data_IF_394490235064
#
_entry.id   IF_394490235064
#
_cell.length_a   1.000
_cell.length_b   1.000
_cell.length_c   1.000
_cell.angle_alpha   90.00
_cell.angle_beta   90.00
_cell.angle_gamma   90.00
#
_symmetry.space_group_name_H-M   'P 1'
#
loop_
_entity.id
_entity.type
_entity.pdbx_description
1 polymer ?
#
# COMPACT_ATOMS: atom_id res chain seq x y z
N UNK A 1 29.85 19.67 -36.00
CA UNK A 1 28.88 18.88 -37.44
C UNK A 1 29.53 18.05 -37.85
N UNK A 2 30.53 18.01 -38.51
CA UNK A 2 31.53 16.94 -39.35
C UNK A 2 31.64 15.69 -38.57
N UNK A 3 31.64 15.78 -37.68
CA UNK A 3 31.40 14.26 -36.45
C UNK A 3 30.52 13.04 -36.45
N UNK A 4 29.33 13.75 -37.03
CA UNK A 4 28.15 13.07 -37.25
C UNK A 4 27.72 12.29 -38.27
N UNK A 5 28.81 12.78 -39.24
CA UNK A 5 28.38 12.33 -40.85
C UNK A 5 29.47 11.15 -40.48
N UNK A 6 30.29 10.56 -39.89
CA UNK A 6 31.35 9.71 -40.19
C UNK A 6 30.65 7.95 -39.20
N UNK A 7 29.72 8.09 -38.49
CA UNK A 7 29.15 6.76 -37.79
C UNK A 7 27.82 6.47 -38.64
N UNK A 8 27.86 6.99 -39.72
CA UNK A 8 26.18 6.58 -40.43
C UNK A 8 26.84 5.03 -41.73
N UNK A 9 28.31 4.70 -41.89
CA UNK A 9 28.91 3.89 -43.23
C UNK A 9 29.40 2.20 -41.79
N UNK A 10 28.64 2.18 -41.24
CA UNK A 10 29.14 0.52 -40.81
C UNK A 10 28.24 -0.51 -41.16
N UNK A 11 28.19 -1.07 -42.40
CA UNK A 11 27.51 -2.15 -42.85
C UNK A 11 27.80 -3.30 -42.24
N UNK A 12 26.73 -4.03 -41.44
CA UNK A 12 26.84 -5.26 -40.87
C UNK A 12 26.42 -6.12 -42.24
N UNK A 13 27.10 -7.13 -42.65
CA UNK A 13 26.78 -8.16 -43.58
C UNK A 13 27.05 -9.15 -42.54
N UNK A 14 25.99 -9.78 -42.27
CA UNK A 14 25.67 -11.00 -41.46
C UNK A 14 24.36 -12.26 -42.52
N UNK A 15 25.13 -13.47 -42.96
CA UNK A 15 25.03 -14.48 -44.06
C UNK A 15 24.33 -14.98 -43.37
N UNK A 16 22.62 -14.90 -44.15
CA UNK A 16 21.87 -16.56 -44.34
C UNK A 16 22.38 -17.35 -45.07
N UNK A 17 22.51 -18.79 -43.96
CA UNK A 17 22.32 -20.01 -44.59
C UNK A 17 21.47 -20.66 -45.05
N UNK A 18 21.45 -21.04 -46.32
CA UNK A 18 20.18 -21.90 -47.11
C UNK A 18 20.07 -23.90 -47.15
N UNK A 19 18.91 -23.53 -46.96
CA UNK A 19 18.70 -24.98 -47.06
C UNK A 19 19.19 -26.17 -47.21
N UNK A 20 18.40 -27.36 -46.77
CA UNK A 20 19.08 -28.81 -47.45
C UNK A 20 18.12 -29.52 -47.78
N UNK A 21 17.79 -29.92 -48.45
CA UNK A 21 15.96 -31.13 -48.95
C UNK A 21 16.45 -32.60 -48.57
N UNK A 22 15.86 -33.22 -48.29
CA UNK A 22 15.53 -34.83 -48.92
C UNK A 22 14.24 -35.07 -48.66
N UNK A 23 13.86 -35.77 -49.71
CA UNK A 23 12.52 -36.03 -50.42
C UNK A 23 12.64 -37.25 -50.33
N UNK A 24 11.47 -38.40 -50.13
CA UNK A 24 10.95 -39.75 -50.82
C UNK A 24 9.90 -40.07 -50.29
N UNK A 25 8.59 -39.56 -50.91
CA UNK A 25 7.84 -41.18 -51.47
C UNK A 25 7.20 -42.34 -51.03
N UNK A 26 6.92 -42.48 -50.69
CA UNK A 26 5.62 -43.76 -50.97
C UNK A 26 4.21 -44.06 -51.05
N UNK A 27 3.56 -43.70 -52.19
CA UNK A 27 2.03 -44.47 -52.15
C UNK A 27 1.58 -45.25 -51.09
N UNK A 28 0.35 -45.79 -50.79
CA UNK A 28 -0.77 -46.11 -51.91
C UNK A 28 -1.89 -46.56 -51.13
N UNK A 29 -3.29 -46.35 -51.52
CA UNK A 29 -4.39 -46.86 -51.77
C UNK A 29 -5.36 -47.77 -50.48
N UNK A 30 -6.24 -46.59 -50.18
CA UNK A 30 -7.96 -47.12 -50.19
C UNK A 30 -8.32 -48.70 -49.94
N UNK A 31 -8.73 -48.84 -48.84
CA UNK A 31 -10.15 -49.90 -48.52
C UNK A 31 -10.64 -50.07 -47.44
N UNK A 32 -12.03 -49.81 -47.66
CA UNK A 32 -13.18 -50.54 -46.82
C UNK A 32 -13.42 -51.92 -45.97
N UNK A 33 -13.86 -51.41 -44.66
CA UNK A 33 -15.00 -52.27 -43.90
C UNK A 33 -15.09 -52.19 -42.61
N UNK A 34 -16.29 -51.95 -42.26
CA UNK A 34 -17.41 -52.56 -41.80
C UNK A 34 -16.86 -53.78 -40.29
N UNK A 35 -17.23 -52.57 -39.29
CA UNK A 35 -17.37 -53.97 -38.11
C UNK A 35 -17.80 -53.30 -36.80
N UNK A 36 -18.96 -53.03 -36.71
CA UNK A 36 -19.83 -52.74 -35.13
C UNK A 36 -18.82 -52.48 -33.40
N UNK A 37 -19.53 -51.58 -33.10
CA UNK A 37 -20.55 -51.91 -31.78
C UNK A 37 -19.33 -51.52 -30.42
N UNK A 38 -19.53 -50.81 -29.85
CA UNK A 38 -20.58 -50.72 -28.50
C UNK A 38 -20.58 -49.28 -28.04
N UNK A 39 -21.85 -48.55 -28.57
CA UNK A 39 -22.44 -47.42 -27.53
C UNK A 39 -23.17 -48.18 -26.25
N UNK A 40 -22.41 -47.93 -24.86
CA UNK A 40 -23.32 -48.16 -23.74
C UNK A 40 -23.89 -46.93 -23.44
N UNK A 41 -25.28 -47.10 -23.92
CA UNK A 41 -26.52 -46.21 -23.36
C UNK A 41 -26.93 -46.69 -21.88
N UNK A 42 -27.03 -45.77 -21.05
CA UNK A 42 -28.15 -46.26 -20.42
C UNK A 42 -29.15 -44.97 -19.96
N UNK A 43 -30.20 -45.71 -20.58
CA UNK A 43 -31.80 -45.15 -20.09
C UNK A 43 -32.25 -45.80 -19.32
N UNK A 44 -32.68 -45.01 -17.96
CA UNK A 44 -33.37 -45.01 -16.90
C UNK A 44 -34.46 -43.24 -17.08
N UNK A 45 -35.63 -44.22 -17.70
CA UNK A 45 -36.98 -43.03 -17.87
C UNK A 45 -37.72 -43.33 -16.29
N UNK A 46 -38.65 -42.14 -15.70
CA UNK A 46 -39.89 -42.17 -15.46
C UNK A 46 -40.45 -42.90 -14.30
N UNK A 47 -40.38 -41.90 -13.72
CA UNK A 47 -41.83 -42.05 -12.89
C UNK A 47 -42.40 -40.16 -12.72
N UNK A 48 -43.68 -39.91 -13.20
CA UNK A 48 -44.04 -38.40 -13.35
C UNK A 48 -45.01 -38.40 -11.88
N UNK A 49 -45.43 -37.12 -12.05
CA UNK A 49 -46.74 -36.97 -10.78
C UNK A 49 -46.32 -35.76 -9.76
N UNK A 50 -46.78 -34.58 -10.12
CA UNK A 50 -47.41 -33.49 -9.25
C UNK A 50 -48.20 -33.79 -7.86
N UNK A 51 -48.19 -32.63 -7.02
CA UNK A 51 -49.20 -32.22 -6.13
C UNK A 51 -48.72 -31.23 -5.02
N UNK A 52 -48.83 -29.84 -4.85
CA UNK A 52 -49.18 -29.30 -3.41
C UNK A 52 -49.62 -29.96 -2.05
N UNK A 53 -48.46 -29.70 -1.32
CA UNK A 53 -49.74 -29.03 -0.20
C UNK A 53 -48.32 -28.76 0.79
N UNK A 54 -48.38 -27.09 1.63
CA UNK A 54 -48.00 -26.61 2.78
C UNK A 54 -47.71 -27.75 3.85
N UNK A 55 -46.24 -27.17 4.31
CA UNK A 55 -46.13 -28.32 5.49
C UNK A 55 -45.23 -27.64 6.52
N UNK A 56 -45.79 -26.50 7.19
CA UNK A 56 -44.63 -25.54 8.62
C UNK A 56 -44.48 -27.33 8.97
N UNK A 57 -43.28 -26.95 9.59
CA UNK A 57 -42.57 -27.61 10.76
C UNK A 57 -42.16 -26.72 11.79
N UNK A 58 -42.75 -26.42 12.48
CA UNK A 58 -42.12 -25.73 13.80
C UNK A 58 -41.55 -26.92 14.62
N UNK A 59 -40.08 -26.48 14.61
CA UNK A 59 -39.54 -27.15 16.15
C UNK A 59 -39.42 -26.34 17.43
N UNK A 60 -40.01 -25.95 18.21
CA UNK A 60 -40.31 -25.19 19.48
C UNK A 60 -38.43 -25.40 20.23
N UNK A 61 -37.98 -24.13 20.91
CA UNK A 61 -38.42 -23.89 21.84
C UNK A 61 -37.92 -24.56 22.81
N UNK A 62 -36.75 -24.96 23.11
CA UNK A 62 -35.80 -25.58 24.64
C UNK A 62 -34.25 -24.66 24.28
N UNK A 63 -33.78 -23.89 24.58
CA UNK A 63 -33.23 -23.51 25.39
C UNK A 63 -32.46 -21.79 25.78
N UNK A 64 -33.92 -21.87 26.55
CA UNK A 64 -34.20 -19.71 27.07
C UNK A 64 -34.93 -19.95 28.02
N UNK A 65 -34.24 -20.87 29.83
CA UNK A 65 -34.58 -20.33 30.63
C UNK A 65 -33.74 -21.46 31.92
N UNK A 66 -32.14 -19.91 32.34
CA UNK A 66 -32.17 -20.65 33.45
C UNK A 66 -30.84 -19.80 33.46
N UNK A 67 -30.84 -18.23 33.67
CA UNK A 67 -30.07 -17.73 35.00
C UNK A 67 -30.18 -16.46 34.55
N UNK A 68 -31.60 -15.87 35.27
CA UNK A 68 -31.73 -14.16 35.93
C UNK A 68 -32.32 -14.31 37.38
N UNK A 69 -31.22 -14.29 37.74
CA UNK A 69 -30.84 -13.93 39.32
C UNK A 69 -29.61 -13.20 39.88
N UNK A 70 -29.39 -11.48 40.01
CA UNK A 70 -28.57 -11.42 40.55
C UNK A 70 -27.38 -10.95 40.67
N UNK A 71 -26.84 -9.30 39.92
CA UNK A 71 -26.64 -8.46 40.61
C UNK A 71 -26.14 -7.11 39.80
N UNK A 72 -27.09 -6.57 40.35
CA UNK A 72 -26.45 -4.81 40.16
C UNK A 72 -25.73 -4.52 40.49
N UNK A 73 -24.90 -4.23 39.83
CA UNK A 73 -23.58 -3.22 40.03
C UNK A 73 -23.25 -2.87 39.13
N UNK A 74 -22.61 -1.48 38.59
CA UNK A 74 -21.65 -0.69 38.14
C UNK A 74 -21.32 -1.09 36.97
N UNK A 75 -21.49 -0.41 35.73
CA UNK A 75 -20.90 0.27 34.46
C UNK A 75 -19.49 0.04 34.47
N UNK A 76 -18.41 -1.17 34.33
CA UNK A 76 -17.79 -0.91 33.58
C UNK A 76 -18.07 -1.78 32.65
N UNK A 77 -17.82 -1.57 31.47
CA UNK A 77 -18.07 -2.39 29.97
C UNK A 77 -15.88 -2.51 30.17
N UNK A 78 -15.59 -3.32 30.71
CA UNK A 78 -14.27 -4.22 30.31
C UNK A 78 -14.28 -4.93 29.09
N UNK A 79 -13.92 -4.09 28.16
CA UNK A 79 -13.79 -4.88 26.45
C UNK A 79 -12.39 -5.81 27.11
N UNK A 80 -12.76 -7.00 27.18
CA UNK A 80 -11.70 -8.14 27.10
C UNK A 80 -11.52 -8.28 25.83
N UNK A 81 -10.34 -7.52 24.86
CA UNK A 81 -10.33 -7.78 23.55
C UNK A 81 -10.12 -9.55 23.68
N UNK A 82 -11.27 -10.15 23.08
CA UNK A 82 -10.96 -11.32 22.37
C UNK A 82 -9.85 -10.39 21.07
N UNK A 83 -8.06 -10.98 20.66
CA UNK A 83 -7.82 -10.97 19.85
C UNK A 83 -8.53 -11.75 18.65
N UNK A 84 -9.63 -11.13 17.94
CA UNK A 84 -9.64 -11.88 16.74
C UNK A 84 -8.30 -12.35 15.28
N UNK A 85 -8.01 -13.08 15.30
CA UNK A 85 -6.90 -13.48 14.51
C UNK A 85 -6.82 -12.80 13.12
N UNK A 86 -6.64 -11.80 13.11
CA UNK A 86 -6.65 -10.52 11.82
C UNK A 86 -6.13 -11.65 10.72
N UNK A 87 -7.59 -11.77 9.90
CA UNK A 87 -7.44 -12.23 8.51
C UNK A 87 -5.56 -12.20 7.65
N UNK A 88 -5.20 -12.78 7.30
CA UNK A 88 -4.04 -12.69 6.58
C UNK A 88 -4.04 -11.78 5.57
N UNK A 89 -5.18 -11.49 4.39
CA UNK A 89 -5.84 -11.05 4.00
C UNK A 89 -5.37 -9.10 3.87
N UNK A 90 -6.12 -9.11 5.33
CA UNK A 90 -6.51 -7.56 6.07
C UNK A 90 -5.17 -7.48 6.27
N UNK A 91 -4.16 -7.87 6.70
CA UNK A 91 -2.97 -7.85 6.81
C UNK A 91 -1.71 -7.51 5.57
N UNK A 92 -2.56 -7.56 4.45
CA UNK A 92 -1.75 -7.97 3.06
C UNK A 92 -2.43 -6.15 2.75
N UNK A 93 -3.70 -6.54 2.81
CA UNK A 93 -4.62 -5.35 2.03
C UNK A 93 -4.29 -3.92 3.12
N UNK A 94 -4.07 -4.26 4.34
CA UNK A 94 -3.23 -2.90 5.15
C UNK A 94 -1.92 -2.19 4.97
N UNK A 95 -0.96 -3.40 4.73
CA UNK A 95 0.26 -2.91 4.04
C UNK A 95 0.32 -2.48 2.74
N UNK A 96 -0.56 -2.94 1.87
CA UNK A 96 -0.79 -2.62 0.40
C UNK A 96 -1.70 -1.13 0.24
N UNK A 97 -2.59 -0.61 1.36
CA UNK A 97 -3.17 0.60 1.47
C UNK A 97 -2.09 1.37 2.02
N UNK A 98 -1.19 1.39 2.54
CA UNK A 98 -0.16 2.56 3.59
C UNK A 98 0.84 2.42 1.60
N UNK A 99 1.44 1.63 1.43
CA UNK A 99 2.07 1.76 0.39
C UNK A 99 1.42 2.40 -1.38
N UNK A 100 -0.06 2.27 -1.20
CA UNK A 100 -0.62 2.92 -2.24
C UNK A 100 -0.64 4.92 -1.34
N UNK A 101 -1.10 4.71 -0.35
CA UNK A 101 -1.88 6.07 -0.03
C UNK A 101 0.19 7.04 -0.35
N UNK A 102 1.45 6.18 0.29
CA UNK A 102 2.87 6.95 -0.03
C UNK A 102 2.64 7.41 -1.59
N UNK A 103 3.05 5.78 -2.39
CA UNK A 103 2.76 5.91 -3.69
C UNK A 103 2.06 7.37 -4.71
N UNK A 104 0.73 7.37 -4.23
CA UNK A 104 0.17 8.47 -4.40
C UNK A 104 0.65 10.12 -4.27
N UNK A 105 1.67 10.20 -3.41
CA UNK A 105 2.32 11.13 -3.32
C UNK A 105 3.57 11.61 -4.18
N UNK A 106 3.68 10.51 -5.00
CA UNK A 106 4.95 10.37 -6.08
C UNK A 106 5.49 9.36 -5.96
N UNK A 107 6.19 9.00 -4.96
CA UNK A 107 6.70 7.77 -4.30
C UNK A 107 7.12 6.46 -5.34
N UNK A 108 8.43 6.73 -5.86
CA UNK A 108 8.68 5.14 -6.80
C UNK A 108 9.27 4.30 -6.13
N UNK A 109 9.48 4.42 -4.80
CA UNK A 109 9.62 3.38 -3.65
C UNK A 109 8.65 2.85 -3.50
N UNK A 110 7.57 3.68 -2.90
CA UNK A 110 6.38 2.54 -2.56
C UNK A 110 5.16 1.86 -3.41
N UNK A 111 5.85 2.60 -4.57
CA UNK A 111 5.08 2.16 -5.71
C UNK A 111 5.70 0.35 -5.67
N UNK A 112 7.04 0.35 -5.75
CA UNK A 112 7.81 -1.10 -5.59
C UNK A 112 7.00 -1.77 -4.57
N UNK A 113 7.03 -1.26 -3.46
CA UNK A 113 6.44 -1.77 -2.41
C UNK A 113 5.24 -1.89 -2.49
N UNK A 114 4.04 -1.87 -3.31
CA UNK A 114 2.70 -1.91 -3.76
C UNK A 114 3.15 -3.10 -4.03
N UNK A 115 3.83 -3.23 -5.38
CA UNK A 115 3.65 -4.24 -6.02
C UNK A 115 4.42 -5.51 -5.45
N UNK A 116 5.47 -5.26 -4.40
CA UNK A 116 6.13 -6.31 -3.77
C UNK A 116 4.99 -7.18 -2.89
N UNK A 117 4.24 -6.01 -1.64
CA UNK A 117 3.43 -6.46 -1.36
C UNK A 117 1.70 -7.69 -1.97
N UNK A 118 1.46 -7.02 -3.07
CA UNK A 118 0.62 -7.70 -3.99
C UNK A 118 1.12 -9.17 -4.35
N UNK A 119 2.70 -8.99 -5.01
CA UNK A 119 3.28 -9.90 -5.20
C UNK A 119 3.35 -11.23 -3.98
N UNK A 120 3.51 -10.60 -2.89
CA UNK A 120 3.54 -11.67 -1.77
C UNK A 120 2.21 -12.31 -1.81
N UNK A 121 0.98 -11.46 -1.76
CA UNK A 121 -0.27 -11.87 -1.89
C UNK A 121 -0.72 -12.87 -2.52
N UNK A 122 -0.30 -12.77 -4.21
CA UNK A 122 0.07 -13.06 -5.10
C UNK A 122 0.71 -15.05 -4.86
N UNK A 123 1.65 -14.85 -3.94
CA UNK A 123 2.80 -16.16 -4.33
C UNK A 123 1.83 -17.03 -2.73
N UNK A 124 1.15 -16.34 -1.90
CA UNK A 124 0.51 -17.08 -0.95
C UNK A 124 -1.09 -17.59 -1.66
N UNK A 125 -1.68 -17.34 -2.72
CA UNK A 125 -2.51 -18.12 -3.29
C UNK A 125 -3.86 -17.53 -2.38
N UNK A 126 -3.67 -15.92 -2.28
CA UNK A 126 -4.75 -14.98 -1.78
C UNK A 126 -6.01 -14.86 -3.19
N UNK A 127 -7.01 -15.21 -3.30
CA UNK A 127 -7.76 -14.44 -4.58
C UNK A 127 -7.68 -13.25 -4.52
N UNK A 128 -7.46 -12.35 -5.62
CA UNK A 128 -8.01 -11.20 -5.97
C UNK A 128 -9.43 -10.90 -5.64
N UNK A 129 -10.38 -11.61 -5.72
CA UNK A 129 -11.88 -11.29 -4.90
C UNK A 129 -11.70 -10.89 -3.45
N UNK A 130 -10.70 -11.63 -3.16
CA UNK A 130 -10.38 -11.87 -0.67
C UNK A 130 -9.86 -10.10 -1.37
N UNK A 131 -8.89 -10.12 -1.76
CA UNK A 131 -8.18 -8.84 -1.97
C UNK A 131 -9.42 -7.39 -1.41
N UNK A 132 -10.23 -7.49 -2.62
CA UNK A 132 -11.38 -6.62 -2.99
C UNK A 132 -12.34 -6.47 -1.47
N UNK A 133 -12.05 -7.86 -1.67
CA UNK A 133 -13.50 -7.45 -0.48
C UNK A 133 -12.75 -6.94 0.64
N UNK A 134 -11.50 -7.16 1.32
CA UNK A 134 -10.77 -6.79 2.80
C UNK A 134 -10.53 -5.15 2.23
N UNK A 135 -10.57 -4.43 1.25
CA UNK A 135 -10.05 -2.86 0.85
C UNK A 135 -11.54 -2.36 1.37
N UNK A 136 -12.66 -3.36 0.68
CA UNK A 136 -13.92 -2.54 1.20
C UNK A 136 -14.24 -2.86 2.96
N UNK A 137 -13.81 -3.77 3.63
CA UNK A 137 -14.03 -4.36 4.79
C UNK A 137 -13.27 -2.96 5.68
N UNK A 138 -11.78 -2.67 5.33
CA UNK A 138 -10.58 -1.64 5.86
C UNK A 138 -11.40 -0.56 5.59
N UNK A 139 -12.26 -0.06 4.19
CA UNK A 139 -12.71 0.96 4.52
C UNK A 139 -13.63 1.22 5.15
N UNK A 140 -14.26 0.06 5.72
CA UNK A 140 -15.07 0.24 6.54
C UNK A 140 -15.15 -0.03 8.19
N UNK A 141 -14.09 -0.58 8.74
CA UNK A 141 -13.85 -1.02 9.46
C UNK A 141 -12.57 0.46 10.11
N UNK A 142 -12.48 1.09 9.59
CA UNK A 142 -12.51 2.77 10.38
C UNK A 142 -13.50 3.19 10.96
N UNK A 143 -13.78 3.00 12.10
CA UNK A 143 -14.58 3.75 13.29
C UNK A 143 -14.40 5.06 13.24
N UNK A 144 -14.44 5.64 12.34
CA UNK A 144 -13.92 7.27 12.09
C UNK A 144 -15.22 7.88 11.84
N UNK A 145 -15.19 8.78 11.86
CA UNK A 145 -16.22 9.92 10.97
C UNK A 145 -15.73 9.75 9.68
N UNK A 146 -14.75 9.71 9.16
CA UNK A 146 -14.36 9.58 7.90
C UNK A 146 -13.95 8.31 7.14
N UNK A 147 -14.09 8.01 5.93
CA UNK A 147 -13.77 6.17 5.50
C UNK A 147 -12.15 6.93 5.10
N UNK A 148 -11.39 5.95 5.36
CA UNK A 148 -9.64 6.11 4.82
C UNK A 148 -9.45 6.33 3.36
N UNK A 149 -10.42 5.90 2.57
CA UNK A 149 -10.59 6.47 0.86
C UNK A 149 -12.25 6.70 0.24
N UNK A 150 -12.15 7.87 0.07
CA UNK A 150 -13.50 8.05 -1.05
C UNK A 150 -13.43 6.84 -1.39
N UNK A 151 -14.69 6.33 -2.21
CA UNK A 151 -15.26 5.83 -3.51
C UNK A 151 -14.54 5.66 -4.73
N UNK A 152 -13.96 6.90 -4.92
CA UNK A 152 -12.87 7.10 -6.01
C UNK A 152 -11.47 6.24 -6.14
N UNK A 153 -10.91 6.68 -5.00
CA UNK A 153 -9.75 6.43 -3.96
C UNK A 153 -9.25 4.87 -4.14
N UNK A 154 -10.80 4.68 -3.40
CA UNK A 154 -10.97 3.09 -3.11
C UNK A 154 -11.20 1.92 -4.23
N UNK A 155 -11.39 3.05 -5.28
CA UNK A 155 -11.59 2.41 -6.66
C UNK A 155 -10.95 2.14 -7.59
N UNK A 156 -9.76 3.17 -7.17
CA UNK A 156 -8.41 3.08 -7.87
C UNK A 156 -7.26 2.47 -7.28
N UNK A 157 -7.55 1.95 -5.95
CA UNK A 157 -6.55 1.19 -5.20
C UNK A 157 -6.90 -0.26 -5.61
N UNK A 158 -8.03 -0.38 -6.00
CA UNK A 158 -8.57 -1.83 -6.08
C UNK A 158 -7.87 -2.20 -7.62
N UNK A 159 -8.30 -1.48 -7.96
CA UNK A 159 -7.63 -1.43 -10.06
C UNK A 159 -6.36 -1.58 -9.50
N UNK A 160 -5.32 -0.81 -8.66
CA UNK A 160 -4.11 -1.15 -8.88
C UNK A 160 -3.74 -2.45 -8.22
N UNK A 161 -4.26 -3.11 -7.37
CA UNK A 161 -3.89 -4.43 -7.19
C UNK A 161 -4.60 -5.04 -8.12
N UNK A 162 -5.29 -5.36 -8.89
CA UNK A 162 -5.89 -5.85 -9.87
C UNK A 162 -4.90 -5.96 -10.93
N UNK A 163 -4.34 -4.58 -11.68
CA UNK A 163 -3.26 -4.46 -12.58
C UNK A 163 -2.06 -5.32 -12.09
N UNK A 164 -1.66 -5.22 -10.97
CA UNK A 164 -0.52 -5.25 -10.52
C UNK A 164 -0.43 -7.30 -10.63
N UNK A 165 -1.60 -7.77 -9.76
CA UNK A 165 -1.90 -9.04 -10.12
C UNK A 165 -2.28 -10.21 -11.26
N UNK A 166 -2.59 -9.29 -11.91
CA UNK A 166 -2.89 -9.75 -13.53
C UNK A 166 -1.77 -9.75 -14.03
N UNK A 167 -1.17 -8.84 -14.05
CA UNK A 167 0.44 -8.25 -14.64
C UNK A 167 1.44 -9.73 -14.15
N UNK A 168 1.27 -10.49 -12.77
CA UNK A 168 2.09 -11.57 -12.40
C UNK A 168 1.74 -12.66 -13.05
N UNK A 169 0.58 -12.77 -12.82
CA UNK A 169 0.04 -13.82 -13.70
C UNK A 169 -0.14 -14.08 -14.60
N UNK A 170 0.03 -13.50 -15.52
CA UNK A 170 0.64 -13.42 -17.32
C UNK A 170 1.54 -14.07 -17.53
N UNK A 171 2.75 -13.00 -16.88
CA UNK A 171 4.01 -13.29 -16.77
C UNK A 171 4.46 -14.21 -16.09
N UNK A 172 4.34 -15.19 -15.24
CA UNK A 172 3.85 -16.55 -14.93
C UNK A 172 3.53 -17.60 -15.66
N UNK A 173 2.78 -17.11 -17.34
CA UNK A 173 2.59 -17.65 -17.99
C UNK A 173 1.02 -18.60 -17.40
N UNK A 174 0.42 -18.53 -16.32
CA UNK A 174 -1.30 -18.76 -16.21
C UNK A 174 -2.34 -18.27 -16.83
N UNK A 175 -2.61 -19.77 -17.56
CA UNK A 175 -4.23 -19.41 -18.12
C UNK A 175 -5.10 -18.98 -16.84
N UNK A 176 -5.38 -17.38 -17.31
CA UNK A 176 -6.34 -16.40 -16.58
C UNK A 176 -7.23 -17.07 -16.25
N UNK A 177 -8.04 -18.18 -17.66
CA UNK A 177 -9.49 -19.23 -17.61
C UNK A 177 -9.65 -20.21 -16.17
N UNK A 178 -7.96 -20.51 -16.02
CA UNK A 178 -8.47 -22.04 -15.03
C UNK A 178 -7.93 -20.91 -14.12
N UNK A 179 -7.27 -19.73 -13.80
CA UNK A 179 -6.90 -19.21 -12.62
C UNK A 179 -8.06 -18.80 -11.51
N UNK A 180 -7.56 -19.71 -10.67
CA UNK A 180 -9.31 -19.52 -9.51
C UNK A 180 -9.12 -18.46 -8.74
N UNK A 181 -7.71 -17.93 -8.41
CA UNK A 181 -7.76 -16.25 -8.27
C UNK A 181 -7.98 -15.24 -8.94
N UNK A 182 -8.30 -15.30 -9.97
CA UNK A 182 -8.71 -14.08 -10.77
C UNK A 182 -10.44 -14.70 -11.10
N UNK A 183 -11.38 -14.10 -11.17
CA UNK A 183 -12.50 -13.69 -11.25
C UNK A 183 -13.07 -13.02 -12.67
N UNK A 184 -13.24 -13.93 -13.72
CA UNK A 184 -13.79 -13.09 -14.82
C UNK A 184 -14.83 -12.97 -14.98
N UNK A 185 -15.93 -13.72 -14.19
CA UNK A 185 -17.17 -12.50 -14.21
C UNK A 185 -17.37 -10.86 -14.26
N UNK A 186 -16.50 -10.90 -13.35
CA UNK A 186 -16.17 -9.33 -13.38
C UNK A 186 -15.55 -8.85 -14.31
N UNK A 187 -16.54 -7.91 -14.95
CA UNK A 187 -16.23 -6.63 -15.92
C UNK A 187 -15.07 -5.98 -15.72
N UNK A 188 -14.93 -5.75 -14.60
CA UNK A 188 -13.77 -4.25 -14.43
C UNK A 188 -12.70 -5.77 -14.83
N UNK A 189 -12.17 -6.74 -13.86
CA UNK A 189 -11.60 -7.42 -13.91
C UNK A 189 -10.78 -7.89 -15.09
N UNK A 190 -11.82 -8.12 -16.42
CA UNK A 190 -12.10 -8.33 -18.01
C UNK A 190 -11.48 -7.24 -18.53
N UNK A 191 -11.51 -5.79 -18.47
CA UNK A 191 -11.32 -4.95 -18.86
C UNK A 191 -9.68 -4.83 -18.21
N UNK A 192 -9.55 -4.82 -17.36
CA UNK A 192 -8.14 -4.65 -16.71
C UNK A 192 -7.10 -5.57 -17.19
N UNK A 193 -7.90 -6.81 -17.87
CA UNK A 193 -7.13 -8.20 -18.08
C UNK A 193 -6.92 -8.03 -19.58
N UNK A 194 -7.86 -7.47 -20.41
CA UNK A 194 -7.70 -6.66 -22.09
C UNK A 194 -6.70 -5.57 -21.52
N UNK A 195 -6.46 -5.19 -20.77
CA UNK A 195 -5.99 -4.08 -20.99
C UNK A 195 -4.31 -4.63 -20.52
N UNK A 196 -3.94 -5.29 -19.52
CA UNK A 196 -2.58 -5.45 -19.07
C UNK A 196 -2.15 -6.65 -20.27
N UNK A 197 -2.82 -7.74 -20.90
CA UNK A 197 -2.71 -8.30 -22.11
C UNK A 197 -1.73 -7.39 -23.30
N UNK A 198 -2.63 -6.17 -24.03
CA UNK A 198 -2.40 -5.19 -24.55
C UNK A 198 -1.19 -4.88 -24.59
N UNK A 199 -0.47 -4.54 -22.99
CA UNK A 199 0.48 -3.62 -22.69
C UNK A 199 1.49 -4.35 -22.64
N UNK A 200 1.09 -5.70 -22.49
CA UNK A 200 2.31 -6.62 -22.31
C UNK A 200 2.92 -6.90 -23.47
N UNK A 201 1.75 -7.22 -24.86
CA UNK A 201 2.32 -7.44 -25.89
C UNK A 201 2.73 -6.43 -26.55
N UNK A 202 3.18 -4.73 -26.27
CA UNK A 202 3.47 -3.65 -26.41
C UNK A 202 4.78 -4.10 -26.03
N UNK A 203 5.08 -4.23 -25.03
CA UNK A 203 6.66 -5.21 -24.18
C UNK A 203 7.25 -5.77 -24.70
N UNK A 204 6.83 -6.94 -25.65
CA UNK A 204 7.03 -8.26 -25.78
C UNK A 204 7.51 -7.51 -27.20
N UNK A 205 7.11 -6.34 -28.09
CA UNK A 205 7.58 -6.01 -29.59
C UNK A 205 9.13 -5.19 -29.01
N UNK A 206 9.57 -5.22 -27.66
CA UNK A 206 10.73 -4.87 -27.45
C UNK A 206 10.90 -2.90 -27.29
N UNK A 207 9.96 -2.30 -26.90
CA UNK A 207 9.79 -1.80 -26.38
C UNK A 207 9.88 -1.50 -24.56
N UNK A 208 11.11 -0.91 -24.04
CA UNK A 208 11.40 -1.32 -22.47
C UNK A 208 10.62 0.38 -22.07
N UNK A 209 10.75 -0.12 -20.66
CA UNK A 209 10.33 1.13 -19.72
C UNK A 209 10.60 2.16 -20.18
N UNK A 210 12.33 2.61 -20.37
CA UNK A 210 12.90 3.93 -20.84
C UNK A 210 12.37 4.34 -22.25
N UNK A 211 12.00 3.91 -23.13
CA UNK A 211 11.23 4.11 -24.38
C UNK A 211 10.28 4.54 -24.11
N UNK A 212 9.13 3.57 -23.03
CA UNK A 212 7.72 4.03 -23.21
C UNK A 212 7.41 5.55 -22.17
N UNK A 213 8.43 5.85 -21.59
CA UNK A 213 8.58 6.69 -20.90
C UNK A 213 9.46 8.10 -21.41
N UNK A 214 10.02 7.91 -22.55
CA UNK A 214 10.57 8.67 -23.22
C UNK A 214 9.32 9.21 -23.70
N UNK A 215 8.39 8.26 -24.85
CA UNK A 215 7.62 8.66 -25.71
C UNK A 215 6.53 9.19 -24.51
N UNK A 216 6.10 8.76 -23.23
CA UNK A 216 5.08 10.00 -22.66
C UNK A 216 5.82 11.00 -22.11
N UNK A 217 7.02 11.83 -22.24
CA UNK A 217 7.27 12.50 -22.13
C UNK A 217 7.43 13.39 -23.23
N UNK A 218 7.63 12.70 -24.40
CA UNK A 218 7.52 13.81 -25.58
C UNK A 218 5.98 13.96 -26.08
N UNK A 219 4.82 12.66 -25.77
CA UNK A 219 3.14 13.33 -25.80
C UNK A 219 3.16 14.21 -24.67
N UNK A 220 3.69 14.28 -23.74
CA UNK A 220 3.86 15.37 -22.51
C UNK A 220 3.91 16.95 -22.95
N UNK A 221 4.98 17.19 -23.84
CA UNK A 221 5.45 18.23 -24.41
C UNK A 221 4.29 18.43 -25.42
N UNK A 222 3.77 17.65 -26.30
CA UNK A 222 3.32 17.64 -27.36
C UNK A 222 1.72 18.35 -27.36
N UNK A 223 1.42 18.33 -25.70
CA UNK A 223 0.16 18.54 -25.33
C UNK A 223 0.12 19.36 -24.62
N UNK A 224 1.44 19.80 -24.03
CA UNK A 224 1.43 21.09 -23.10
C UNK A 224 1.39 22.44 -24.18
N UNK A 225 1.67 22.20 -25.44
CA UNK A 225 2.02 23.34 -26.61
C UNK A 225 0.04 23.60 -27.49
N UNK A 226 -0.65 22.34 -27.09
CA UNK A 226 -1.85 22.32 -28.22
C UNK A 226 -3.71 22.17 -26.73
N UNK A 227 -3.12 21.69 -25.69
CA UNK A 227 -4.05 21.35 -24.76
C UNK A 227 -3.84 21.82 -23.53
N UNK A 228 -4.44 23.39 -22.51
CA UNK A 228 -3.75 23.84 -21.45
C UNK A 228 -3.82 22.30 -20.26
N UNK A 229 -4.76 21.16 -20.75
CA UNK A 229 -4.68 20.31 -19.16
C UNK A 229 -4.72 18.92 -19.79
N UNK A 230 -3.82 18.36 -19.14
CA UNK A 230 -4.13 16.79 -19.69
C UNK A 230 -5.11 16.04 -19.27
N UNK A 231 -6.14 15.34 -20.15
CA UNK A 231 -6.94 14.59 -19.86
C UNK A 231 -6.76 13.36 -18.29
N UNK A 232 -7.44 13.54 -17.11
CA UNK A 232 -7.47 12.92 -16.49
C UNK A 232 -7.21 11.59 -16.60
N UNK A 233 -8.22 10.80 -17.65
CA UNK A 233 -7.97 9.84 -17.80
C UNK A 233 -6.97 9.32 -18.53
N UNK A 234 -6.21 9.78 -20.09
CA UNK A 234 -4.71 9.85 -19.86
C UNK A 234 -3.66 9.72 -18.82
N UNK A 235 -3.57 10.44 -17.81
CA UNK A 235 -2.76 10.27 -16.45
C UNK A 235 -3.39 9.16 -15.93
N UNK A 236 -4.41 8.96 -15.84
CA UNK A 236 -4.69 7.26 -15.33
C UNK A 236 -3.86 6.34 -15.83
N UNK A 237 -4.36 6.24 -17.43
CA UNK A 237 -3.56 5.41 -18.19
C UNK A 237 -2.25 5.00 -18.39
N UNK A 238 -1.37 6.67 -18.48
CA UNK A 238 0.20 6.48 -17.86
C UNK A 238 0.24 5.28 -16.77
N UNK A 239 -0.56 6.17 -15.60
CA UNK A 239 -0.08 5.78 -14.48
C UNK A 239 -0.23 4.03 -14.41
N UNK A 240 -0.84 3.50 -15.03
CA UNK A 240 -1.28 1.62 -14.93
C UNK A 240 -0.66 1.22 -15.99
N UNK A 241 -0.03 2.05 -17.18
CA UNK A 241 1.04 1.55 -17.85
C UNK A 241 2.39 1.40 -17.17
N UNK A 242 2.80 2.63 -16.59
CA UNK A 242 3.82 2.14 -15.55
C UNK A 242 3.85 1.17 -14.87
N UNK A 243 2.69 0.72 -13.81
CA UNK A 243 2.56 0.03 -12.94
C UNK A 243 2.71 -0.91 -13.57
N UNK A 244 2.31 -1.53 -14.99
CA UNK A 244 2.19 -3.05 -15.42
C UNK A 244 3.78 -3.34 -16.02
N UNK A 245 4.59 -1.86 -16.40
CA UNK A 245 6.05 -2.44 -16.55
C UNK A 245 6.55 -2.47 -15.28
N UNK A 246 6.12 -1.89 -14.04
CA UNK A 246 7.43 -1.90 -13.32
C UNK A 246 6.94 -3.45 -12.60
N UNK A 247 5.91 -3.85 -12.71
CA UNK A 247 5.39 -5.20 -12.22
C UNK A 247 6.03 -6.20 -12.81
N UNK A 248 5.68 -5.85 -14.21
CA UNK A 248 6.52 -7.10 -14.70
C UNK A 248 8.40 -6.83 -15.07
N UNK A 249 8.89 -5.83 -14.79
CA UNK A 249 10.31 -6.07 -14.24
C UNK A 249 10.76 -6.52 -12.86
N UNK A 250 10.07 -6.02 -12.08
CA UNK A 250 10.37 -7.07 -10.68
C UNK A 250 9.65 -8.59 -10.40
N UNK A 251 8.62 -8.47 -11.63
CA UNK A 251 8.54 -9.98 -11.47
C UNK A 251 9.59 -11.64 -12.16
N UNK A 252 10.14 -10.55 -13.16
CA UNK A 252 11.16 -11.34 -13.78
C UNK A 252 12.34 -11.11 -12.56
N UNK A 253 12.58 -9.73 -11.80
CA UNK A 253 14.02 -9.66 -10.89
C UNK A 253 13.88 -11.11 -9.82
N UNK A 254 12.19 -11.01 -9.20
CA UNK A 254 12.06 -11.85 -8.06
C UNK A 254 12.38 -13.61 -8.47
N UNK A 255 12.40 -13.55 -10.27
CA UNK A 255 12.74 -14.78 -10.16
C UNK A 255 14.36 -15.34 -10.23
N UNK A 256 15.10 -14.20 -9.89
CA UNK A 256 16.41 -14.17 -10.11
C UNK A 256 16.72 -13.91 -8.64
N UNK A 257 16.38 -13.69 -7.71
CA UNK A 257 16.56 -13.14 -6.21
C UNK A 257 16.19 -13.53 -5.17
N UNK A 258 15.06 -14.62 -5.36
CA UNK A 258 14.12 -15.74 -4.38
C UNK A 258 15.22 -16.09 -2.89
N UNK A 259 15.99 -15.94 -3.15
CA UNK A 259 17.01 -16.56 -1.85
C UNK A 259 18.17 -15.28 -0.98
N UNK A 260 18.08 -14.16 -1.12
CA UNK A 260 18.46 -13.01 -0.62
C UNK A 260 17.73 -12.63 0.72
N UNK A 261 18.12 -12.65 2.03
CA UNK A 261 17.50 -12.25 3.04
C UNK A 261 16.76 -11.57 3.52
N UNK A 262 16.01 -11.95 4.16
CA UNK A 262 15.26 -10.63 5.53
C UNK A 262 16.10 -9.21 5.26
N UNK A 263 15.90 -8.61 5.01
CA UNK A 263 16.45 -7.35 4.72
C UNK A 263 16.16 -6.92 6.55
N UNK A 264 16.72 -6.58 7.25
CA UNK A 264 16.65 -6.75 8.30
C UNK A 264 15.62 -5.86 9.31
N UNK A 265 14.87 -6.97 10.28
CA UNK A 265 13.64 -6.58 10.24
C UNK A 265 13.78 -4.92 10.75
N UNK A 266 14.50 -4.19 10.66
CA UNK A 266 14.52 -2.71 10.95
C UNK A 266 14.39 -2.27 9.50
N UNK A 267 14.97 -2.33 8.53
CA UNK A 267 14.53 -1.78 7.34
C UNK A 267 13.39 -2.00 7.27
N UNK A 268 12.74 -2.98 6.98
CA UNK A 268 11.03 -3.29 6.85
C UNK A 268 10.14 -2.42 7.51
N UNK A 269 10.61 -2.45 9.11
CA UNK A 269 10.13 -1.43 9.72
C UNK A 269 10.27 0.03 9.66
N UNK A 270 11.45 0.36 8.88
CA UNK A 270 11.76 1.78 8.80
C UNK A 270 10.83 2.44 7.97
N UNK A 271 11.06 1.46 6.54
CA UNK A 271 9.83 1.61 5.35
C UNK A 271 8.58 1.59 6.04
N UNK A 272 8.08 0.96 6.22
CA UNK A 272 6.35 1.29 7.19
C UNK A 272 6.20 2.41 7.99
N UNK A 273 7.07 3.06 8.71
CA UNK A 273 7.62 4.02 9.12
C UNK A 273 7.11 5.26 8.53
N UNK A 274 7.90 5.03 6.95
CA UNK A 274 8.08 5.98 6.08
C UNK A 274 7.20 6.24 5.65
N UNK A 275 6.14 5.30 5.40
CA UNK A 275 4.80 5.14 4.60
C UNK A 275 4.37 5.69 5.40
N UNK A 276 3.69 5.34 6.59
CA UNK A 276 2.67 6.01 7.41
C UNK A 276 3.14 7.42 7.44
N UNK A 277 4.43 8.02 7.63
CA UNK A 277 4.74 9.51 7.88
C UNK A 277 4.10 9.91 6.85
N UNK A 278 4.84 9.78 5.77
CA UNK A 278 4.34 10.16 3.79
C UNK A 278 2.82 10.55 4.14
N UNK A 279 1.89 9.45 3.93
CA UNK A 279 0.68 9.49 4.24
C UNK A 279 0.27 10.94 5.22
N UNK A 280 0.89 10.41 7.02
CA UNK A 280 0.44 11.08 7.83
C UNK A 280 0.55 13.09 7.48
N UNK A 281 1.75 13.42 7.11
CA UNK A 281 1.98 14.48 6.18
C UNK A 281 0.95 14.87 5.15
N UNK A 282 0.52 13.83 4.46
CA UNK A 282 -0.70 14.45 3.01
C UNK A 282 -1.91 14.73 4.02
N UNK A 283 -2.13 14.62 5.74
CA UNK A 283 -3.26 14.46 6.57
C UNK A 283 -4.24 13.34 6.47
N UNK A 284 -3.80 12.01 6.21
CA UNK A 284 -4.21 11.06 5.94
C UNK A 284 -4.44 10.61 7.83
N UNK A 285 -5.34 10.79 8.51
CA UNK A 285 -5.46 10.39 10.30
C UNK A 285 -4.92 8.74 10.13
N UNK A 286 -5.54 7.75 9.43
CA UNK A 286 -5.16 6.04 9.15
C UNK A 286 -3.38 6.26 9.01
N UNK A 287 -2.80 6.81 8.24
CA UNK A 287 -1.83 6.60 8.19
C UNK A 287 -0.68 7.21 9.54
N UNK A 288 -1.52 8.55 10.40
CA UNK A 288 -1.03 9.06 11.58
C UNK A 288 -1.04 7.78 12.43
N UNK A 289 -2.01 7.02 12.57
CA UNK A 289 -2.32 6.10 13.53
C UNK A 289 -1.40 5.21 13.52
N UNK A 290 -1.59 4.14 12.11
CA UNK A 290 -0.13 3.34 11.95
C UNK A 290 1.22 3.76 12.12
N UNK A 291 1.51 5.08 11.92
CA UNK A 291 2.88 5.66 12.52
C UNK A 291 2.78 5.07 13.88
N UNK A 292 2.18 6.10 14.44
CA UNK A 292 2.31 6.09 16.07
C UNK A 292 2.23 4.46 16.60
N UNK A 293 1.25 3.36 16.04
CA UNK A 293 1.71 2.38 16.40
C UNK A 293 2.95 1.43 15.75
N UNK A 294 3.36 1.54 14.75
CA UNK A 294 4.52 1.15 14.41
C UNK A 294 5.77 1.57 14.68
N UNK A 295 5.62 3.06 15.46
CA UNK A 295 6.78 3.57 16.11
C UNK A 295 6.63 3.04 17.67
N UNK A 296 5.66 2.71 18.05
CA UNK A 296 5.54 2.13 19.68
C UNK A 296 5.96 0.84 19.63
N UNK A 297 5.48 0.24 18.47
CA UNK A 297 6.15 -1.19 18.15
C UNK A 297 8.22 -0.84 18.19
N UNK A 298 8.03 -0.26 17.48
CA UNK A 298 9.90 -0.11 17.09
C UNK A 298 10.60 -0.27 18.36
N UNK A 299 10.00 0.90 19.23
CA UNK A 299 10.61 1.31 20.68
C UNK A 299 10.32 0.37 21.40
N UNK A 300 9.28 -0.84 22.01
CA UNK A 300 9.33 -1.34 22.30
C UNK A 300 9.72 -2.94 22.49
N UNK A 301 10.67 -2.57 20.88
CA UNK A 301 11.60 -3.70 20.39
C UNK A 301 13.14 -3.04 20.63
N UNK A 302 12.92 -2.30 21.19
CA UNK A 302 14.25 -1.06 21.73
C UNK A 302 15.40 -0.97 20.42
N UNK A 303 14.47 -0.79 19.35
CA UNK A 303 15.30 0.08 18.18
C UNK A 303 14.83 1.22 17.99
N UNK A 304 16.60 1.59 18.06
CA UNK A 304 16.87 3.27 18.61
C UNK A 304 16.58 4.08 16.96
N UNK A 305 15.75 5.11 17.08
CA UNK A 305 15.31 5.80 16.16
C UNK A 305 16.61 6.72 14.98
N UNK A 306 17.77 6.17 15.47
CA UNK A 306 18.93 6.11 14.52
C UNK A 306 19.20 5.32 13.25
N UNK A 307 19.09 4.03 13.91
CA UNK A 307 18.72 2.59 13.43
C UNK A 307 17.65 2.84 12.30
N UNK A 308 16.44 3.13 12.68
CA UNK A 308 15.35 3.39 11.88
C UNK A 308 15.54 4.47 10.35
N UNK A 309 16.59 5.19 11.15
CA UNK A 309 16.60 6.51 10.46
C UNK A 309 18.13 6.18 9.26
N UNK A 310 19.02 5.19 9.61
CA UNK A 310 20.35 5.16 8.99
C UNK A 310 19.97 3.49 7.61
N UNK A 311 18.86 2.64 8.35
CA UNK A 311 18.11 2.04 7.52
C UNK A 311 17.43 2.51 5.88
N UNK A 312 17.13 3.85 6.28
CA UNK A 312 16.75 4.53 5.06
C UNK A 312 17.52 5.02 4.05
N UNK A 313 17.52 4.64 3.10
CA UNK A 313 18.09 5.84 2.05
C UNK A 313 18.24 7.21 1.57
N UNK A 314 18.78 7.89 1.45
CA UNK A 314 18.31 9.78 1.31
C UNK A 314 17.33 9.62 0.23
N UNK A 315 17.19 8.81 -0.91
CA UNK A 315 16.60 8.44 -2.26
C UNK A 315 14.76 8.26 -1.85
N UNK A 316 14.80 7.49 -0.52
CA UNK A 316 13.66 7.02 -0.52
C UNK A 316 13.14 8.18 0.19
N UNK A 317 13.33 9.59 0.65
CA UNK A 317 12.64 10.78 1.17
C UNK A 317 12.51 11.62 -0.10
N UNK A 318 13.16 11.45 -1.20
CA UNK A 318 13.14 12.50 -2.55
C UNK A 318 11.23 11.75 -3.10
N UNK A 319 10.64 12.32 -3.78
CA UNK A 319 9.10 12.98 -4.29
C UNK A 319 9.78 12.68 -5.92
N UNK A 320 10.69 12.71 -6.16
CA UNK A 320 11.41 12.99 -7.59
C UNK A 320 11.04 11.64 -8.15
N UNK A 321 10.51 11.05 -8.19
CA UNK A 321 10.32 9.63 -8.89
C UNK A 321 9.88 9.44 -9.72
N UNK A 322 9.15 10.47 -10.84
CA UNK A 322 8.41 10.44 -12.25
C UNK A 322 7.06 10.29 -11.97
N UNK A 323 6.39 9.74 -10.37
CA UNK A 323 5.41 9.05 -10.64
C UNK A 323 4.81 10.27 -10.30
N UNK A 324 3.38 10.43 -11.25
CA UNK A 324 2.52 11.63 -11.40
C UNK A 324 1.48 11.68 -10.25
N UNK A 325 1.60 12.14 -9.30
CA UNK A 325 0.89 12.38 -8.10
C UNK A 325 -0.99 12.04 -8.30
N UNK A 326 -1.74 10.76 -8.36
CA UNK A 326 -2.86 10.05 -8.54
C UNK A 326 -3.95 11.59 -7.71
N UNK A 327 -3.29 11.60 -6.38
CA UNK A 327 -4.57 12.79 -6.13
C UNK A 327 -4.03 14.15 -6.99
N UNK A 328 -5.54 14.83 -7.22
CA UNK A 328 -6.30 16.41 -6.97
C UNK A 328 -5.31 16.61 -6.23
N UNK A 329 -3.92 16.78 -5.81
CA UNK A 329 -3.08 17.74 -4.70
C UNK A 329 -3.33 19.29 -5.26
N UNK A 330 -4.23 19.76 -4.39
CA UNK A 330 -5.59 20.76 -4.45
C UNK A 330 -4.09 22.64 -4.53
N UNK A 331 -3.08 22.28 -4.00
CA UNK A 331 -2.07 23.74 -4.17
C UNK A 331 -0.83 23.36 -4.69
N UNK A 332 -0.44 22.23 -5.30
CA UNK A 332 1.09 22.12 -6.57
C UNK A 332 2.31 22.50 -5.30
N UNK A 333 2.40 22.54 -4.02
CA UNK A 333 3.18 22.99 -3.54
C UNK A 333 4.37 21.64 -2.76
N UNK A 334 5.59 21.06 -3.60
CA UNK A 334 6.47 19.99 -3.48
C UNK A 334 6.68 20.08 -2.08
N UNK A 335 6.16 19.34 -1.16
CA UNK A 335 6.95 18.84 0.55
C UNK A 335 8.16 18.50 0.20
N UNK A 336 9.56 18.89 0.12
CA UNK A 336 10.53 18.23 0.62
C UNK A 336 10.37 17.69 1.75
N UNK A 337 10.20 16.19 2.06
CA UNK A 337 10.40 15.45 3.06
C UNK A 337 11.98 15.28 3.41
N UNK A 338 12.38 16.03 4.46
CA UNK A 338 13.94 15.25 4.98
C UNK A 338 13.70 14.29 6.42
N UNK A 339 15.21 13.82 6.24
CA UNK A 339 15.57 12.66 7.00
C UNK A 339 14.83 13.23 8.34
N UNK A 340 15.55 14.59 8.86
CA UNK A 340 15.27 15.71 9.95
C UNK A 340 14.15 15.36 10.53
N UNK A 341 13.39 15.96 9.51
CA UNK A 341 11.45 15.84 9.91
C UNK A 341 10.71 14.51 9.98
N UNK A 342 11.32 13.38 10.04
CA UNK A 342 11.10 12.12 10.17
C UNK A 342 11.57 11.69 11.72
N UNK A 343 12.93 11.77 11.41
CA UNK A 343 13.52 11.58 13.05
C UNK A 343 12.71 12.32 13.85
N UNK A 344 12.32 13.54 13.52
CA UNK A 344 11.50 14.38 14.92
C UNK A 344 10.76 13.94 14.84
N UNK A 345 9.29 13.17 14.09
CA UNK A 345 7.79 12.52 14.22
C UNK A 345 8.54 11.05 15.44
N UNK A 346 9.66 10.39 14.77
CA UNK A 346 9.88 9.48 15.71
C UNK A 346 10.59 9.93 17.25
N UNK A 347 11.21 10.65 17.56
CA UNK A 347 11.51 11.35 18.64
C UNK A 347 10.57 11.56 19.68
N UNK A 348 9.02 12.51 18.88
CA UNK A 348 8.04 12.84 19.61
C UNK A 348 7.11 11.74 19.94
N UNK A 349 7.09 10.54 19.51
CA UNK A 349 6.33 9.12 19.58
C UNK A 349 7.32 8.82 20.31
N UNK A 350 8.50 8.15 20.31
CA UNK A 350 9.01 7.69 21.91
C UNK A 350 9.20 8.52 23.34
N UNK A 351 9.68 9.72 22.90
CA UNK A 351 9.02 10.63 24.18
C UNK A 351 7.93 10.50 24.67
N UNK A 352 6.59 11.00 23.85
CA UNK A 352 5.21 10.50 24.19
C UNK A 352 4.90 9.46 24.90
N UNK A 353 5.41 7.94 24.62
CA UNK A 353 5.67 6.87 25.39
C UNK A 353 6.32 6.66 26.85
N UNK A 354 7.17 7.70 26.82
CA UNK A 354 8.33 7.49 27.84
C UNK A 354 7.53 8.72 28.53
N UNK A 355 6.55 9.41 29.07
CA UNK A 355 6.16 10.43 29.00
C UNK A 355 5.65 9.90 30.92
N UNK A 356 5.53 8.83 31.16
CA UNK A 356 5.75 7.79 32.36
C UNK A 356 6.53 7.86 33.47
N UNK A 357 8.07 8.58 32.61
CA UNK A 357 9.25 7.94 32.85
C UNK A 357 10.00 9.38 34.00
N UNK A 358 10.75 8.82 34.85
CA UNK A 358 11.48 10.03 35.47
C UNK A 358 12.85 10.51 35.01
N UNK A 359 13.33 11.27 35.23
CA UNK A 359 14.42 12.54 34.91
C UNK A 359 15.28 11.45 33.85
N UNK A 360 15.57 10.72 34.62
CA UNK A 360 16.63 9.70 34.28
C UNK A 360 17.18 9.05 32.81
N UNK A 361 15.83 9.15 32.05
CA UNK A 361 15.95 8.55 31.11
C UNK A 361 16.58 9.43 29.70
N UNK A 362 15.95 10.83 29.97
CA UNK A 362 16.97 12.43 29.40
C UNK A 362 18.53 12.03 29.39
N UNK A 363 19.05 11.81 29.82
CA UNK A 363 20.20 11.58 29.80
C UNK A 363 20.74 9.99 29.15
N UNK A 364 19.81 9.37 28.59
CA UNK A 364 19.87 8.60 27.82
C UNK A 364 20.33 8.43 26.13
N UNK A 365 19.18 9.77 26.01
CA UNK A 365 18.58 9.72 24.51
C UNK A 365 20.11 11.34 24.50
N UNK A 366 20.56 11.92 24.78
CA UNK A 366 22.03 13.05 24.78
C UNK A 366 22.93 11.98 23.92
N UNK A 367 22.84 10.66 24.00
CA UNK A 367 23.52 10.07 22.95
C UNK A 367 23.15 9.73 21.33
N UNK A 368 21.92 10.32 21.56
CA UNK A 368 20.79 9.64 20.11
C UNK A 368 21.69 11.23 19.38
N UNK A 369 21.71 12.57 19.46
CA UNK A 369 21.63 13.93 19.28
C UNK A 369 22.99 14.26 19.14
N UNK A 370 24.23 13.52 20.05
CA UNK A 370 25.69 13.78 19.87
C UNK A 370 25.90 12.63 18.50
N UNK A 371 25.50 11.61 18.38
CA UNK A 371 26.34 10.99 17.20
C UNK A 371 26.66 11.26 16.00
N UNK A 372 26.22 12.70 15.80
CA UNK A 372 26.09 12.66 14.27
C UNK A 372 26.78 14.29 13.36
N UNK A 373 27.33 15.49 14.77
CA UNK A 373 27.51 16.38 14.78
C UNK A 373 28.95 16.95 15.27
N UNK A 374 29.58 17.89 14.24
CA UNK A 374 30.93 18.94 14.73
C UNK A 374 30.25 19.77 15.94
N UNK A 375 31.49 20.47 16.86
CA UNK A 375 31.07 21.21 17.57
C UNK A 375 29.95 22.44 17.75
N UNK A 376 30.14 23.09 16.37
CA UNK A 376 29.27 23.95 16.20
C UNK A 376 27.79 24.10 16.35
N UNK A 377 27.51 22.63 15.61
CA UNK A 377 25.80 22.33 15.83
C UNK A 377 25.13 22.25 16.86
N UNK A 378 26.16 21.89 18.05
CA UNK A 378 25.39 21.22 19.39
C UNK A 378 25.07 22.28 20.20
N UNK A 379 24.43 23.48 20.43
CA UNK A 379 23.91 24.70 20.63
C UNK A 379 22.38 24.87 20.00
N UNK A 380 22.68 24.40 18.64
CA UNK A 380 20.92 25.21 18.32
C UNK A 380 20.54 23.42 18.18
N UNK A 381 20.58 22.45 18.76
CA UNK A 381 20.33 21.00 18.85
C UNK A 381 19.92 21.27 20.01
N UNK A 382 20.46 21.37 21.16
CA UNK A 382 19.98 21.66 22.51
C UNK A 382 18.62 22.37 22.69
N UNK A 383 18.39 23.96 22.10
CA UNK A 383 17.49 24.19 21.84
C UNK A 383 15.96 24.03 21.23
N UNK A 384 16.40 22.96 20.01
CA UNK A 384 15.58 22.53 19.32
C UNK A 384 14.66 21.35 20.13
N UNK A 385 15.78 20.09 20.76
CA UNK A 385 15.37 18.98 21.82
C UNK A 385 14.79 19.83 23.12
N UNK A 386 14.99 20.98 23.71
CA UNK A 386 14.01 21.47 24.88
C UNK A 386 12.77 21.63 24.47
N UNK A 387 12.74 22.44 23.29
CA UNK A 387 11.25 22.83 22.57
C UNK A 387 10.40 21.77 22.05
N UNK A 388 11.11 20.69 21.73
CA UNK A 388 10.07 19.45 21.29
C UNK A 388 9.80 18.91 22.55
N UNK A 389 10.81 18.67 23.49
CA UNK A 389 10.44 18.14 24.96
C UNK A 389 9.10 19.14 25.86
N UNK A 390 9.27 20.10 25.97
CA UNK A 390 8.30 21.51 26.21
C UNK A 390 7.17 21.02 25.56
N UNK A 391 7.36 20.92 24.39
CA UNK A 391 5.71 20.69 23.48
C UNK A 391 5.18 19.78 23.39
N UNK A 392 6.08 18.31 23.38
CA UNK A 392 5.25 17.26 23.75
C UNK A 392 4.56 16.92 25.16
N UNK A 393 5.61 17.59 26.16
CA UNK A 393 4.65 17.77 27.49
C UNK A 393 3.47 18.29 28.03
N UNK A 394 3.30 19.56 27.12
CA UNK A 394 2.21 20.08 27.20
C UNK A 394 1.33 19.82 26.04
N UNK A 395 1.90 19.21 24.99
CA UNK A 395 0.29 18.32 24.04
C UNK A 395 -0.26 17.28 25.12
N UNK A 396 0.82 16.39 25.41
CA UNK A 396 0.19 15.05 26.50
C UNK A 396 -0.51 15.76 27.55
N UNK A 397 -0.01 16.95 28.47
CA UNK A 397 -0.78 17.01 29.36
C UNK A 397 -1.98 17.95 29.16
N UNK A 398 -2.46 18.70 27.90
CA UNK A 398 -3.93 19.34 27.15
C UNK A 398 -4.37 18.21 26.70
N UNK A 399 -3.88 17.00 26.28
CA UNK A 399 -4.73 15.92 26.16
C UNK A 399 -5.11 15.28 27.62
N UNK A 400 -4.52 15.54 28.44
CA UNK A 400 -4.83 14.19 29.34
C UNK A 400 -6.19 15.33 30.40
N UNK A 401 -6.04 16.48 30.05
CA UNK A 401 -7.26 17.55 30.48
C UNK A 401 -8.29 17.88 30.00
N UNK A 402 -8.12 17.81 28.44
CA UNK A 402 -9.09 16.99 27.54
C UNK A 402 -9.95 16.11 27.34
N UNK A 403 -9.89 14.77 28.02
CA UNK A 403 -10.35 13.56 28.47
C UNK A 403 -12.13 14.17 28.96
N UNK A 404 -12.34 15.42 29.15
CA UNK A 404 -13.64 16.29 29.05
C UNK A 404 -14.31 16.43 27.89
N UNK A 405 -14.89 15.83 27.41
CA UNK A 405 -15.20 15.81 25.77
C UNK A 405 -15.57 17.62 24.89
N UNK A 406 -15.78 18.11 25.96
CA UNK A 406 -16.01 19.87 25.54
C UNK A 406 -14.49 20.33 24.80
N UNK A 407 -13.41 20.41 24.99
CA UNK A 407 -12.18 20.55 24.69
C UNK A 407 -11.23 20.18 23.59
N UNK A 408 -11.91 19.73 22.79
CA UNK A 408 -10.48 19.63 21.73
C UNK A 408 -10.88 20.11 20.93
N UNK A 409 -11.78 20.98 20.84
CA UNK A 409 -12.83 22.05 19.67
C UNK A 409 -11.85 23.25 19.98
N UNK A 410 -11.64 22.97 21.54
CA UNK A 410 -10.73 24.69 22.20
C UNK A 410 -9.36 24.11 22.03
N UNK A 411 -8.56 23.53 22.29
CA UNK A 411 -7.28 23.01 21.62
C UNK A 411 -6.64 23.05 20.49
N UNK A 412 -8.03 22.51 19.22
CA UNK A 412 -7.58 23.17 17.88
C UNK A 412 -8.01 24.49 17.82
N UNK A 413 -8.62 25.32 18.39
CA UNK A 413 -9.09 27.07 18.40
C UNK A 413 -7.56 27.89 19.38
N UNK A 414 -6.68 26.85 20.44
CA UNK A 414 -5.93 27.32 21.10
C UNK A 414 -4.19 27.25 20.53
N UNK A 415 -4.39 25.91 19.36
CA UNK A 415 -3.17 26.19 18.64
C UNK A 415 -3.01 27.30 17.68
N UNK A 416 -4.26 27.90 16.83
CA UNK A 416 -4.28 28.87 16.19
C UNK A 416 -4.23 30.11 16.78
N UNK A 417 -3.05 30.16 16.73
CA UNK A 417 -2.36 31.81 17.03
C UNK A 417 -3.20 32.77 16.25
N UNK A 418 -3.67 33.81 16.67
CA UNK A 418 -4.69 34.77 16.08
C UNK A 418 -3.55 35.71 14.97
N UNK A 419 -2.27 35.18 14.85
CA UNK A 419 -1.38 35.86 14.25
C UNK A 419 -0.70 34.87 12.61
N UNK A 420 -1.34 33.55 13.40
CA UNK A 420 -0.97 32.64 12.29
C UNK A 420 -2.57 32.02 11.35
N UNK A 421 -2.61 31.92 10.09
CA UNK A 421 -3.05 31.60 9.77
C UNK A 421 -3.78 30.08 9.92
N UNK A 422 -5.31 30.00 9.95
CA UNK A 422 -5.55 28.61 10.57
C UNK A 422 -4.65 26.99 9.93
N UNK A 423 -4.81 27.63 8.49
CA UNK A 423 -4.24 26.98 7.69
C UNK A 423 -2.66 26.84 6.87
N UNK A 424 -2.14 27.53 7.99
CA UNK A 424 -0.51 27.48 7.78
C UNK A 424 -0.11 26.30 7.69
N UNK A 425 0.76 25.96 6.52
CA UNK A 425 1.46 24.79 6.53
C UNK A 425 2.03 24.55 8.02
N UNK A 426 2.85 25.63 8.77
CA UNK A 426 3.43 25.00 10.00
C UNK A 426 2.73 25.03 11.45
N UNK A 427 0.94 25.57 11.56
CA UNK A 427 0.17 25.34 12.13
C UNK A 427 -0.69 23.63 11.99
N UNK A 428 -0.94 23.56 11.02
CA UNK A 428 -1.36 22.29 10.29
C UNK A 428 -0.28 21.22 10.75
N UNK A 429 1.74 21.03 10.61
CA UNK A 429 2.36 20.22 11.38
C UNK A 429 2.50 20.56 12.50
N UNK A 430 2.49 21.63 13.44
CA UNK A 430 2.10 21.46 14.74
C UNK A 430 0.86 20.47 15.58
N UNK A 431 -0.25 20.87 14.99
CA UNK A 431 -1.45 19.98 15.08
C UNK A 431 -1.35 18.40 14.68
N UNK A 432 -0.77 18.19 13.51
CA UNK A 432 -0.26 16.47 13.70
C UNK A 432 0.87 16.08 14.70
N UNK A 433 1.76 16.92 15.16
CA UNK A 433 2.60 16.18 16.30
C UNK A 433 1.79 16.08 17.40
N UNK A 434 1.48 17.09 17.90
CA UNK A 434 0.22 16.91 18.99
C UNK A 434 -0.32 15.79 18.90
N UNK A 435 -1.01 15.63 17.47
CA UNK A 435 -2.18 14.23 17.57
C UNK A 435 -1.41 12.99 17.76
N UNK A 436 -0.07 12.98 17.40
CA UNK A 436 1.26 11.91 17.12
C UNK A 436 1.09 11.35 18.60
N UNK A 437 1.75 12.56 19.60
CA UNK A 437 1.93 12.64 20.65
C UNK A 437 1.07 12.29 21.77
N UNK A 438 -0.65 12.70 21.52
CA UNK A 438 -1.59 12.05 22.20
C UNK A 438 -2.00 10.36 22.05
N UNK A 439 -1.77 10.08 20.15
CA UNK A 439 -1.81 8.49 19.78
C UNK A 439 -0.52 7.69 20.74
N UNK A 440 0.50 8.08 20.35
CA UNK A 440 1.52 7.39 21.00
C UNK A 440 1.37 7.27 22.27
N UNK A 441 0.85 8.19 23.13
CA UNK A 441 0.62 7.78 24.69
C UNK A 441 -0.47 6.66 24.83
N UNK A 442 -1.65 7.07 24.31
CA UNK A 442 -2.45 6.01 24.69
C UNK A 442 -2.04 4.54 24.06
N UNK A 443 -1.47 4.31 22.98
CA UNK A 443 -1.13 2.76 22.67
C UNK A 443 0.14 2.47 23.74
N UNK A 444 0.81 3.41 24.21
CA UNK A 444 1.47 2.86 25.35
C UNK A 444 1.09 2.11 26.88
N UNK A 445 0.21 2.89 26.63
CA UNK A 445 -1.09 2.85 28.41
C UNK A 445 -1.86 1.48 27.87
N UNK A 446 -2.56 0.85 26.72
CA UNK A 446 -3.27 0.11 26.56
C UNK A 446 -2.28 -1.38 26.68
N UNK A 447 -1.26 -1.60 27.05
CA UNK A 447 -0.75 -3.22 26.80
C UNK A 447 -0.04 -3.20 28.27
N UNK A 448 -0.14 -2.34 29.34
CA UNK A 448 0.13 -2.69 30.54
C UNK A 448 -1.27 -3.27 31.72
N UNK A 449 -2.49 -3.64 30.78
CA UNK A 449 -3.48 -4.08 31.52
C UNK A 449 -3.47 -5.58 31.08
#
# INVERSE_FOLDING_TARGET
>A
MELLAALSRVEWTARRPASACRASSHDQASRASEGRSRIVEIDTKRCAGAVVQAGRFRITKALRASKLASCRDSRFHVCVGVEEEESHASKIVKKAALAYIAAEMGSFVFLKELVAVVHHAYDQGVPLLRLKAESAALNMESGFVDPMFDQQQLEIFTSWMAIIYVTIAMRRGQDLEDNELVDKTDRQIRGVCSFVESTLQVLGQGYDLERLKLQQTFARIEEKDILPESSPAMELMRQNTRLILLTASMTNACQSELLDDHTSDVRSLAMQLLAGFIGAVSGSEYCLRWFAQTACVAHRSGIPVSALCKALDATEFSQDGDVIPVGLSRDGSSVYLKVSLFARWLTVTYLAQESNLSNDLLEREDAFWQADNSVEKVTSLEAERQGILQFVRNAVREAAEIEGKEKLETFERSISNPFLEADSPTVLFMRQQAKLATLARDYGHGTKQ
#
